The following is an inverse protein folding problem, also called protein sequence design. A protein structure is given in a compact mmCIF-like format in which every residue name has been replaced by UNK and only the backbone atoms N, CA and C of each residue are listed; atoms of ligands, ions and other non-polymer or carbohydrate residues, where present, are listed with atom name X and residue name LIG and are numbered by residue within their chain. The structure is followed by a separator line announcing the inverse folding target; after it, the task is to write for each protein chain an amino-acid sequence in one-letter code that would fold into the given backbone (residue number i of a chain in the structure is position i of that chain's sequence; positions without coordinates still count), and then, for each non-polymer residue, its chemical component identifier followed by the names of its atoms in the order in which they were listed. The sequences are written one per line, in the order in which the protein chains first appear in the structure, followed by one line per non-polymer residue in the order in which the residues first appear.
data_IF_093921573367
#
_entry.id   IF_093921573367
#
_cell.length_a   1.000
_cell.length_b   1.000
_cell.length_c   1.000
_cell.angle_alpha   90.00
_cell.angle_beta   90.00
_cell.angle_gamma   90.00
#
_symmetry.space_group_name_H-M   'P 1'
#
loop_
_entity.id
_entity.type
_entity.pdbx_description
1 polymer ?
#
# COMPACT_ATOMS: atom_id res chain seq x y z
N UNK A 1 7.30 18.76 2.53
CA UNK A 1 7.41 17.94 1.65
C UNK A 1 8.10 18.43 -0.07
N UNK A 2 9.49 17.84 -0.20
CA UNK A 2 9.79 18.40 -0.98
C UNK A 2 9.47 17.76 -2.61
N UNK A 3 8.49 18.85 -3.25
CA UNK A 3 8.04 18.07 -4.33
C UNK A 3 9.14 17.31 -5.73
N UNK A 4 9.00 16.40 -4.99
CA UNK A 4 9.00 15.22 -6.22
C UNK A 4 8.27 15.29 -7.42
N UNK A 5 8.80 16.06 -8.08
CA UNK A 5 8.89 16.07 -9.59
C UNK A 5 9.51 14.73 -10.53
N UNK A 6 8.37 13.97 -10.72
CA UNK A 6 8.64 12.71 -11.16
C UNK A 6 9.13 13.31 -12.81
N UNK A 7 10.48 12.16 -13.82
CA UNK A 7 10.59 12.66 -14.89
C UNK A 7 9.79 12.29 -16.27
N UNK A 8 9.44 10.81 -15.79
CA UNK A 8 8.38 10.16 -16.27
C UNK A 8 7.50 9.19 -15.57
N UNK A 9 6.27 8.44 -16.36
CA UNK A 9 5.22 8.10 -16.29
C UNK A 9 5.78 6.60 -15.25
N UNK A 10 5.30 6.43 -14.19
CA UNK A 10 5.42 5.01 -13.45
C UNK A 10 4.91 3.95 -14.04
N UNK A 11 4.05 4.17 -15.15
CA UNK A 11 3.16 3.01 -15.42
C UNK A 11 3.53 2.91 -17.12
N UNK A 12 3.61 3.96 -17.86
CA UNK A 12 4.31 3.68 -19.17
C UNK A 12 5.43 4.13 -19.84
N UNK A 13 6.51 4.84 -18.54
CA UNK A 13 7.85 5.10 -18.87
C UNK A 13 7.19 6.51 -19.67
N UNK A 14 6.30 7.13 -19.95
CA UNK A 14 6.29 8.52 -21.02
C UNK A 14 7.31 9.56 -20.65
N UNK A 15 7.79 9.82 -20.76
CA UNK A 15 8.92 10.93 -20.19
C UNK A 15 7.86 12.76 -20.16
N UNK A 16 7.99 13.19 -18.90
CA UNK A 16 7.48 14.45 -18.73
C UNK A 16 7.89 15.34 -19.68
N UNK A 17 7.40 15.80 -20.80
CA UNK A 17 7.66 17.16 -21.12
C UNK A 17 7.13 18.66 -20.22
N UNK A 18 7.88 19.33 -20.98
CA UNK A 18 8.02 20.90 -20.26
C UNK A 18 6.28 21.26 -20.44
N UNK A 19 5.44 21.38 -19.24
CA UNK A 19 4.47 21.77 -19.45
C UNK A 19 3.34 21.02 -19.46
N UNK A 20 3.73 19.99 -19.45
CA UNK A 20 2.86 18.09 -19.29
C UNK A 20 2.27 18.29 -17.68
N UNK A 21 1.17 18.13 -17.80
CA UNK A 21 0.28 17.64 -16.88
C UNK A 21 0.85 16.08 -16.21
N UNK A 22 1.06 15.72 -14.89
CA UNK A 22 1.53 14.54 -14.70
C UNK A 22 0.27 14.92 -13.34
N UNK A 23 0.19 13.52 -12.72
CA UNK A 23 -0.48 13.30 -11.44
C UNK A 23 -0.16 12.45 -11.09
N UNK A 24 -0.13 12.87 -9.30
CA UNK A 24 0.21 11.78 -8.36
C UNK A 24 -0.83 11.02 -7.29
N UNK A 25 -0.61 9.32 -7.76
CA UNK A 25 -1.63 8.55 -7.26
C UNK A 25 -0.84 8.00 -5.86
N UNK A 26 -1.02 8.46 -4.74
CA UNK A 26 -1.14 8.34 -3.14
C UNK A 26 -2.05 7.46 -2.79
N UNK A 27 -1.42 6.10 -2.61
CA UNK A 27 -2.51 4.83 -2.44
C UNK A 27 -1.88 4.71 -0.77
N UNK A 28 -2.40 4.37 -0.19
CA UNK A 28 -2.52 4.31 1.63
C UNK A 28 -2.39 2.79 1.80
N UNK A 29 -2.46 1.56 1.59
CA UNK A 29 -2.63 0.48 2.45
C UNK A 29 -2.71 0.34 3.98
N UNK A 30 -3.83 -0.09 4.44
CA UNK A 30 -3.70 -0.54 5.95
C UNK A 30 -4.41 -1.89 6.40
N UNK A 31 -3.60 -2.96 7.30
CA UNK A 31 -4.29 -3.87 7.84
C UNK A 31 -5.29 -3.41 8.41
N UNK A 32 -6.30 -4.37 8.21
CA UNK A 32 -7.88 -4.24 8.55
C UNK A 32 -7.83 -5.24 9.55
N UNK A 33 -8.79 -4.71 11.12
CA UNK A 33 -9.08 -5.60 11.64
C UNK A 33 -10.65 -6.06 11.60
N UNK A 34 -10.75 -7.32 11.44
CA UNK A 34 -12.91 -7.73 10.96
C UNK A 34 -13.74 -7.41 12.67
N UNK A 35 -13.27 -7.49 13.58
CA UNK A 35 -13.72 -7.00 14.98
C UNK A 35 -14.34 -8.71 15.63
N UNK A 36 -13.76 -9.45 14.56
CA UNK A 36 -13.82 -10.68 15.63
C UNK A 36 -12.70 -11.36 16.00
N UNK A 37 -12.87 -12.52 17.30
CA UNK A 37 -11.53 -13.10 18.24
C UNK A 37 -12.11 -14.09 18.34
N UNK A 38 -11.35 -14.79 17.83
CA UNK A 38 -11.92 -16.42 18.02
C UNK A 38 -11.99 -16.93 19.80
N UNK A 39 -13.22 -17.10 20.17
CA UNK A 39 -13.06 -17.86 21.61
C UNK A 39 -12.47 -19.02 21.49
N UNK A 40 -11.28 -18.79 22.92
CA UNK A 40 -9.79 -19.17 22.95
C UNK A 40 -9.96 -19.60 24.66
N UNK A 41 -9.42 -20.57 24.83
CA UNK A 41 -9.11 -20.55 26.22
C UNK A 41 -7.48 -19.58 26.41
N UNK A 42 -7.26 -19.56 27.95
CA UNK A 42 -6.30 -18.57 28.06
C UNK A 42 -4.61 -19.15 27.83
N UNK A 43 -4.40 -20.27 27.60
CA UNK A 43 -3.62 -21.35 27.36
C UNK A 43 -2.88 -21.26 25.83
N UNK A 44 -4.38 -21.96 24.86
CA UNK A 44 -4.00 -20.94 23.45
C UNK A 44 -3.98 -19.77 23.02
N UNK A 45 -4.33 -19.18 23.86
CA UNK A 45 -4.20 -17.05 23.37
C UNK A 45 -2.27 -17.26 23.73
N UNK A 46 -2.38 -17.46 24.34
CA UNK A 46 -0.42 -17.37 24.82
C UNK A 46 0.27 -18.34 24.22
N UNK A 47 -0.25 -19.92 23.61
CA UNK A 47 0.45 -19.63 22.59
C UNK A 47 0.86 -19.56 21.10
N UNK A 48 -0.93 -18.45 20.81
CA UNK A 48 -0.68 -17.59 19.50
C UNK A 48 0.38 -16.48 20.08
N UNK A 49 0.02 -16.02 20.87
CA UNK A 49 0.53 -14.46 21.25
C UNK A 49 2.23 -14.94 21.04
N UNK A 50 2.64 -15.72 22.03
CA UNK A 50 4.45 -16.45 21.74
C UNK A 50 4.15 -16.71 19.99
N UNK A 51 3.88 -17.52 19.29
CA UNK A 51 4.30 -17.58 17.82
C UNK A 51 4.24 -16.47 16.79
N UNK A 52 3.11 -15.55 17.17
CA UNK A 52 3.39 -14.54 16.47
C UNK A 52 4.49 -13.49 17.00
N UNK A 53 4.84 -13.38 18.47
CA UNK A 53 6.32 -12.70 18.76
C UNK A 53 7.45 -13.33 18.17
N UNK A 54 7.07 -14.44 18.02
CA UNK A 54 8.15 -15.24 17.51
C UNK A 54 8.65 -14.72 15.61
N UNK A 55 7.35 -15.05 15.39
CA UNK A 55 7.47 -14.38 13.58
C UNK A 55 8.14 -13.15 13.60
N UNK A 56 7.39 -12.21 14.30
CA UNK A 56 7.94 -10.84 14.16
C UNK A 56 9.50 -10.71 14.70
N UNK A 57 9.81 -11.75 15.67
CA UNK A 57 11.39 -11.65 15.49
C UNK A 57 12.64 -12.02 14.93
N UNK A 58 11.48 -12.70 14.01
CA UNK A 58 12.66 -12.54 12.63
C UNK A 58 12.33 -11.94 11.63
N UNK A 59 11.69 -10.69 11.81
CA UNK A 59 11.43 -9.79 10.62
C UNK A 59 12.25 -8.56 11.21
N UNK A 60 12.58 -7.58 10.42
CA UNK A 60 13.16 -6.59 10.81
C UNK A 60 12.09 -5.40 10.93
N UNK A 61 12.15 -4.31 11.26
CA UNK A 61 11.45 -3.16 11.61
C UNK A 61 10.56 -2.59 9.93
N UNK A 62 11.16 -2.67 9.25
CA UNK A 62 10.53 -2.39 7.70
C UNK A 62 9.61 -3.38 7.71
N UNK A 63 9.91 -4.52 7.39
CA UNK A 63 8.98 -5.67 7.55
C UNK A 63 7.86 -5.34 7.78
N UNK A 64 8.61 -5.17 9.49
CA UNK A 64 6.84 -5.56 10.62
C UNK A 64 6.23 -4.39 10.09
N UNK A 65 6.44 -3.16 9.61
CA UNK A 65 5.54 -1.80 9.24
C UNK A 65 5.14 -2.24 8.05
N UNK A 66 5.28 -2.73 6.96
CA UNK A 66 4.88 -3.25 5.87
C UNK A 66 3.72 -4.04 5.50
N UNK A 67 3.62 -4.99 6.54
CA UNK A 67 2.46 -5.65 7.11
C UNK A 67 1.29 -5.01 7.63
N UNK A 68 1.69 -3.74 8.01
CA UNK A 68 0.79 -3.24 9.13
C UNK A 68 0.22 -1.62 8.33
N UNK A 69 1.29 -1.10 7.38
CA UNK A 69 1.01 0.26 6.96
C UNK A 69 1.98 0.25 5.84
N UNK A 70 1.16 0.95 4.38
CA UNK A 70 2.34 1.24 3.57
C UNK A 70 1.45 2.59 3.05
N UNK A 71 2.63 3.13 2.18
CA UNK A 71 2.10 4.17 1.27
C UNK A 71 2.89 3.92 -0.06
N UNK A 72 2.18 4.00 -0.98
CA UNK A 72 2.82 4.38 -2.24
C UNK A 72 2.38 5.49 -3.20
N UNK A 73 4.22 5.58 -4.15
CA UNK A 73 3.11 7.10 -5.02
C UNK A 73 3.51 6.77 -5.99
N UNK A 74 3.26 7.03 -7.18
CA UNK A 74 3.04 6.87 -8.62
C UNK A 74 3.25 7.59 -9.19
N UNK A 75 3.71 8.84 -10.20
CA UNK A 75 3.27 9.70 -11.29
C UNK A 75 2.56 9.19 -12.79
N UNK A 76 1.71 9.86 -12.40
CA UNK A 76 1.19 9.07 -13.81
C UNK A 76 0.71 10.27 -14.96
N UNK A 77 1.04 10.37 -16.55
CA UNK A 77 0.54 10.75 -17.47
C UNK A 77 -1.52 11.15 -17.78
N UNK A 78 -1.79 11.73 -18.06
CA UNK A 78 -3.57 11.71 -18.42
C UNK A 78 -4.00 10.43 -18.46
N UNK A 79 -3.19 9.68 -19.38
CA UNK A 79 -3.48 8.75 -19.87
C UNK A 79 -3.79 7.34 -19.28
N UNK A 80 -2.44 7.39 -18.29
CA UNK A 80 -2.37 6.25 -18.16
C UNK A 80 -2.95 6.78 -16.38
N UNK A 81 -3.49 7.86 -15.62
CA UNK A 81 -4.28 8.44 -14.95
C UNK A 81 -5.50 7.85 -15.03
N UNK A 82 -6.29 7.58 -16.54
CA UNK A 82 -7.96 7.70 -17.32
C UNK A 82 -8.07 6.01 -17.05
N UNK A 83 -6.84 6.03 -17.38
CA UNK A 83 -7.15 3.70 -17.47
C UNK A 83 -7.15 3.08 -15.91
N UNK A 84 -6.55 3.96 -15.26
CA UNK A 84 -6.04 3.56 -13.79
C UNK A 84 -7.26 3.91 -13.22
N UNK A 85 -8.16 4.56 -12.84
CA UNK A 85 -9.17 5.07 -12.41
C UNK A 85 -10.99 4.46 -12.84
N UNK A 86 -10.54 3.98 -14.62
CA UNK A 86 -11.81 3.36 -14.95
C UNK A 86 -11.37 2.22 -14.22
N UNK A 87 -10.10 1.20 -14.08
CA UNK A 87 -10.21 -0.23 -13.64
C UNK A 87 -10.49 -0.19 -12.24
N UNK A 88 -10.23 0.21 -11.11
CA UNK A 88 -10.73 0.89 -9.96
C UNK A 88 -12.25 1.07 -10.03
N UNK A 89 -12.39 2.04 -10.60
CA UNK A 89 -14.18 2.31 -10.74
C UNK A 89 -15.01 0.41 -11.31
N UNK A 90 -14.10 0.09 -11.92
CA UNK A 90 -15.12 -1.31 -12.56
C UNK A 90 -14.99 -2.22 -11.56
N UNK A 91 -14.52 -2.33 -10.24
CA UNK A 91 -14.16 -3.31 -9.29
C UNK A 91 -14.93 -2.95 -8.52
N UNK A 92 -16.04 -1.90 -8.61
CA UNK A 92 -17.09 -1.14 -7.27
C UNK A 92 -18.24 -1.65 -7.51
N UNK A 93 -18.77 -2.32 -8.93
CA UNK A 93 -20.00 -2.83 -9.32
C UNK A 93 -19.83 -4.63 -10.11
#
# INVERSE_FOLDING_TARGET
MAGLVADKCSQCGAVRQPGAIFYLVHITLTCDFDGELMDMNSEEIRGKIEEEMQKASEKDEAELMDEVYQELYFYLCKSCRDRFVQKLRAQES
#
